data_IF_106070632595
#
_entry.id   IF_106070632595
#
_cell.length_a   1.000
_cell.length_b   1.000
_cell.length_c   1.000
_cell.angle_alpha   90.00
_cell.angle_beta   90.00
_cell.angle_gamma   90.00
#
_symmetry.space_group_name_H-M   'P 1'
#
loop_
_entity.id
_entity.type
_entity.pdbx_description
1 polymer ?
#
# COMPACT_ATOMS: atom_id res chain seq x y z
N UNK A 1 10.88 8.40 -10.12
CA UNK A 1 10.17 7.98 -9.19
C UNK A 1 10.30 9.11 -8.26
N UNK A 2 9.15 9.71 -7.74
CA UNK A 2 9.06 11.22 -7.10
C UNK A 2 8.90 10.83 -5.39
N UNK A 3 10.05 11.22 -5.36
CA UNK A 3 10.53 10.99 -3.16
C UNK A 3 8.85 12.32 -2.77
N UNK A 4 8.23 12.71 -3.92
CA UNK A 4 7.43 13.89 -3.45
C UNK A 4 6.22 13.58 -2.38
N UNK A 5 5.82 12.17 -2.07
CA UNK A 5 4.84 11.85 -1.66
C UNK A 5 5.12 11.24 -0.68
N UNK A 6 5.06 11.38 0.81
CA UNK A 6 5.53 10.74 2.06
C UNK A 6 3.97 10.12 1.84
N UNK A 7 4.24 8.81 2.54
CA UNK A 7 3.20 8.02 2.76
C UNK A 7 2.02 8.52 3.99
N UNK A 8 0.96 8.47 3.93
CA UNK A 8 -0.10 8.83 4.77
C UNK A 8 -0.13 10.91 4.27
N UNK A 9 0.40 11.36 3.62
CA UNK A 9 0.51 12.70 2.98
C UNK A 9 -0.59 12.68 2.17
N UNK A 10 -1.33 13.66 2.48
CA UNK A 10 -2.29 14.24 1.31
C UNK A 10 -2.13 13.80 0.04
N UNK A 11 -0.90 14.49 -0.42
CA UNK A 11 -0.02 13.96 -1.70
C UNK A 11 -0.44 12.83 -2.26
N UNK A 12 0.09 11.41 -1.11
CA UNK A 12 0.20 10.46 -1.37
C UNK A 12 -1.55 9.75 -1.43
N UNK A 13 -2.16 10.33 -0.82
CA UNK A 13 -3.67 9.68 -0.87
C UNK A 13 -4.06 10.08 -1.89
N UNK A 14 -3.92 11.60 -2.67
CA UNK A 14 -4.25 11.86 -4.23
C UNK A 14 -3.80 10.55 -5.22
N UNK A 15 -2.13 10.39 -5.42
CA UNK A 15 -1.48 10.10 -5.92
C UNK A 15 -2.29 8.49 -6.63
N UNK A 16 -2.85 7.40 -5.73
CA UNK A 16 -3.46 6.89 -5.35
C UNK A 16 -4.77 6.16 -5.80
N UNK A 17 -5.17 7.74 -5.70
CA UNK A 17 -7.03 7.97 -6.18
C UNK A 17 -7.11 7.39 -7.55
N UNK A 18 -8.00 5.96 -7.28
CA UNK A 18 -9.31 5.44 -8.20
C UNK A 18 -7.96 4.84 -9.03
N UNK A 19 -6.99 3.99 -8.56
CA UNK A 19 -5.72 3.18 -8.53
C UNK A 19 -5.99 1.80 -7.69
N UNK A 20 -6.01 0.71 -8.90
CA UNK A 20 -5.35 -0.76 -8.16
C UNK A 20 -3.93 -0.86 -7.32
N UNK A 21 -4.24 -0.88 -5.85
CA UNK A 21 -3.00 -0.90 -5.32
C UNK A 21 -2.19 -2.33 -4.74
N UNK A 22 -1.09 -2.56 -4.53
CA UNK A 22 -0.28 -3.95 -4.35
C UNK A 22 -1.42 -4.54 -2.95
N UNK A 23 -1.58 -3.73 -1.86
CA UNK A 23 -2.22 -4.07 -0.64
C UNK A 23 -3.44 -4.54 -0.82
N UNK A 24 -4.46 -4.49 -1.81
CA UNK A 24 -5.36 -4.74 -2.04
C UNK A 24 -5.22 -5.57 -3.52
N UNK A 25 -4.65 -6.10 -3.82
CA UNK A 25 -4.53 -7.50 -5.20
C UNK A 25 -5.61 -8.80 -4.87
N UNK A 26 -4.99 -9.29 -3.36
CA UNK A 26 -5.83 -10.22 -2.96
C UNK A 26 -7.64 -10.04 -3.35
N UNK A 27 -7.72 -9.13 -3.20
CA UNK A 27 -9.28 -8.78 -3.40
C UNK A 27 -9.93 -9.00 -5.38
N UNK A 28 -9.08 -8.33 -6.08
CA UNK A 28 -9.01 -8.68 -7.49
C UNK A 28 -8.26 -10.09 -7.63
N UNK A 29 -7.90 -11.14 -6.86
CA UNK A 29 -7.22 -12.10 -7.55
C UNK A 29 -8.62 -13.62 -7.06
N UNK A 30 -9.24 -13.01 -5.92
CA UNK A 30 -10.16 -13.66 -5.32
C UNK A 30 -11.27 -14.15 -6.46
N UNK A 31 -11.57 -15.63 -6.82
CA UNK A 31 -12.22 -16.14 -7.52
C UNK A 31 -14.09 -16.21 -7.28
N UNK A 32 -14.84 -15.29 -7.77
CA UNK A 32 -16.19 -16.23 -7.70
C UNK A 32 -16.70 -17.21 -7.91
N UNK A 33 -17.99 -17.80 -8.29
CA UNK A 33 -18.55 -18.98 -8.72
C UNK A 33 -18.65 -18.91 -10.03
N UNK A 34 -18.00 -20.09 -10.75
CA UNK A 34 -18.19 -20.13 -11.82
C UNK A 34 -17.70 -19.33 -13.07
N UNK A 35 -16.18 -19.03 -12.47
CA UNK A 35 -15.09 -18.47 -13.16
C UNK A 35 -15.38 -16.44 -13.23
N UNK A 36 -16.47 -16.07 -12.59
CA UNK A 36 -16.87 -15.06 -12.69
C UNK A 36 -16.05 -13.90 -11.43
N UNK A 37 -16.40 -12.88 -11.41
CA UNK A 37 -14.96 -11.58 -10.32
C UNK A 37 -15.88 -12.13 -9.27
N UNK A 38 -15.32 -12.39 -8.00
CA UNK A 38 -15.83 -12.75 -6.31
C UNK A 38 -16.35 -11.25 -6.28
N UNK A 39 -17.47 -11.26 -5.32
CA UNK A 39 -18.68 -10.33 -4.78
C UNK A 39 -17.10 -8.86 -4.04
N UNK A 40 -16.12 -9.29 -3.36
CA UNK A 40 -15.17 -8.62 -3.15
C UNK A 40 -14.50 -7.80 -4.13
N UNK A 41 -14.14 -8.37 -5.24
CA UNK A 41 -13.65 -8.18 -6.68
C UNK A 41 -14.28 -6.93 -7.46
N UNK A 42 -15.90 -7.12 -7.16
CA UNK A 42 -16.67 -5.99 -7.36
C UNK A 42 -17.27 -4.85 -6.76
N UNK A 43 -16.89 -5.31 -5.38
CA UNK A 43 -16.72 -4.09 -4.55
C UNK A 43 -15.61 -3.30 -4.55
N UNK A 44 -14.46 -4.43 -4.84
CA UNK A 44 -13.36 -2.88 -5.02
C UNK A 44 -13.73 -1.75 -6.09
N UNK A 45 -13.75 -2.89 -7.01
CA UNK A 45 -13.80 -1.71 -8.63
C UNK A 45 -15.26 -1.00 -8.43
N UNK A 46 -16.45 -1.30 -7.54
CA UNK A 46 -17.18 -0.40 -7.18
C UNK A 46 -16.31 1.00 -6.27
N UNK A 47 -15.42 0.89 -6.01
CA UNK A 47 -14.97 1.87 -5.04
C UNK A 47 -14.11 2.29 -5.63
N UNK A 48 -13.03 2.38 -6.32
CA UNK A 48 -11.90 3.03 -7.20
C UNK A 48 -12.71 3.48 -8.30
N UNK A 49 -14.06 3.42 -8.77
CA UNK A 49 -15.10 3.94 -9.78
C UNK A 49 -15.60 5.22 -8.93
N UNK A 50 -16.25 4.79 -7.49
CA UNK A 50 -16.47 6.10 -6.97
C UNK A 50 -15.32 7.45 -6.44
N UNK A 51 -14.50 6.39 -6.30
CA UNK A 51 -13.13 7.54 -6.20
C UNK A 51 -12.42 7.98 -7.08
N UNK A 52 -13.11 7.22 -8.91
CA UNK A 52 -12.41 8.66 -9.41
C UNK A 52 -13.50 9.69 -10.06
N UNK A 53 -14.80 9.45 -9.73
CA UNK A 53 -15.47 10.19 -10.00
C UNK A 53 -16.20 11.20 -8.45
N UNK A 54 -15.85 10.94 -7.49
CA UNK A 54 -15.69 11.65 -6.33
C UNK A 54 -14.35 12.28 -6.11
N UNK A 55 -13.35 12.15 -6.97
CA UNK A 55 -11.62 12.39 -6.52
C UNK A 55 -12.14 12.84 -4.47
N UNK A 56 -11.96 11.87 -4.06
CA UNK A 56 -12.25 11.18 -2.55
C UNK A 56 -11.72 10.20 -2.18
N UNK A 57 -11.25 9.22 -1.44
CA UNK A 57 -10.82 8.33 -0.97
C UNK A 57 -12.23 7.10 -0.63
N UNK A 58 -12.67 6.47 -1.17
CA UNK A 58 -13.64 5.43 -0.46
C UNK A 58 -13.82 5.38 0.88
N UNK A 59 -12.44 4.78 1.58
CA UNK A 59 -12.35 4.66 3.08
C UNK A 59 -10.92 4.70 3.99
N UNK A 60 -10.82 5.89 4.92
CA UNK A 60 -9.93 5.98 5.40
C UNK A 60 -10.58 5.05 6.63
N UNK A 61 -9.79 4.23 6.87
CA UNK A 61 -9.68 3.42 7.93
C UNK A 61 -8.43 3.73 9.02
N UNK A 62 -9.19 4.14 10.03
CA UNK A 62 -8.39 4.36 11.29
C UNK A 62 -8.70 3.88 12.79
N UNK A 63 -7.75 2.85 12.41
CA UNK A 63 -7.71 1.98 13.87
C UNK A 63 -6.34 2.02 14.55
N UNK A 64 -6.86 1.64 15.68
CA UNK A 64 -5.50 1.49 16.88
C UNK A 64 -4.55 0.64 16.28
N UNK A 65 -4.62 -0.48 15.36
CA UNK A 65 -3.56 -1.41 14.49
C UNK A 65 -3.09 -0.92 14.04
N UNK A 66 -3.08 0.11 12.85
CA UNK A 66 -2.98 0.93 12.14
C UNK A 66 -1.99 2.09 12.60
N UNK A 67 -2.51 3.06 13.44
CA UNK A 67 -1.05 3.58 14.36
C UNK A 67 -0.38 2.60 15.26
N UNK A 68 -0.79 1.93 15.41
CA UNK A 68 0.16 0.87 16.08
C UNK A 68 1.80 0.72 15.21
N UNK A 69 1.28 0.26 14.50
CA UNK A 69 2.11 -0.08 12.99
C UNK A 69 2.94 0.96 12.32
N UNK A 70 2.39 1.86 12.22
CA UNK A 70 3.14 3.58 11.52
C UNK A 70 3.91 3.71 12.97
N UNK A 71 3.49 3.86 14.16
CA UNK A 71 4.54 4.17 14.94
C UNK A 71 5.79 3.53 15.00
N UNK A 72 5.65 2.09 15.33
CA UNK A 72 6.67 1.03 15.34
C UNK A 72 7.50 0.92 13.73
N UNK A 73 7.13 1.06 12.30
CA UNK A 73 7.90 0.87 11.28
C UNK A 73 8.76 1.15 11.44
N UNK A 74 9.18 3.24 11.82
CA UNK A 74 10.37 3.87 11.90
C UNK A 74 11.93 3.10 12.71
N UNK A 75 11.03 2.47 13.61
CA UNK A 75 12.61 2.10 14.44
C UNK A 75 12.23 0.36 14.18
N UNK A 76 11.66 -0.38 13.31
CA UNK A 76 11.96 -1.86 12.87
C UNK A 76 12.83 -1.48 11.48
N UNK A 77 13.01 -0.78 11.06
CA UNK A 77 13.60 -0.02 9.47
C UNK A 77 14.86 0.20 10.11
N UNK A 78 15.27 0.91 10.69
CA UNK A 78 16.46 1.17 11.45
C UNK A 78 17.41 -0.19 12.63
N UNK A 79 16.14 -0.59 12.89
CA UNK A 79 16.92 -2.05 13.35
C UNK A 79 17.31 -3.07 12.34
N UNK A 80 16.65 -3.13 11.22
CA UNK A 80 17.27 -3.76 9.66
C UNK A 80 18.10 -3.05 9.21
N UNK A 81 18.20 -2.25 9.43
CA UNK A 81 19.30 -1.12 8.74
C UNK A 81 20.87 -1.51 9.45
N UNK A 82 20.41 -1.35 10.73
CA UNK A 82 21.76 -1.47 11.39
C UNK A 82 21.85 -3.24 11.33
N UNK A 83 21.36 -4.50 11.79
CA UNK A 83 21.36 -5.77 11.51
C UNK A 83 22.00 -6.17 10.28
N UNK A 84 21.30 -5.71 8.87
CA UNK A 84 21.73 -5.85 7.56
C UNK A 84 23.36 -5.08 7.34
N UNK A 85 23.43 -3.85 7.65
CA UNK A 85 24.52 -3.00 6.75
C UNK A 85 23.67 -2.49 5.78
N UNK A 86 22.58 -2.73 5.70
CA UNK A 86 22.15 -2.05 3.85
C UNK A 86 21.89 -0.58 4.14
N UNK A 87 21.88 0.66 2.89
CA UNK A 87 20.82 1.38 3.26
C UNK A 87 19.40 1.59 2.46
N UNK A 88 18.26 1.71 3.43
CA UNK A 88 16.67 1.90 2.88
C UNK A 88 16.91 3.06 2.58
N UNK A 89 15.55 3.12 1.36
CA UNK A 89 15.09 4.82 0.89
C UNK A 89 13.47 4.72 1.07
N UNK A 90 12.66 5.17 1.92
CA UNK A 90 11.55 5.59 1.69
C UNK A 90 10.94 6.42 0.38
N UNK A 91 10.30 5.57 0.03
CA UNK A 91 9.46 5.93 -1.10
C UNK A 91 7.81 6.02 -1.02
N UNK A 92 6.94 6.94 -1.99
CA UNK A 92 5.74 7.29 -2.12
C UNK A 92 4.95 6.28 -2.55
N UNK A 93 3.96 6.68 -3.71
CA UNK A 93 3.36 5.94 -4.27
C UNK A 93 4.07 5.86 -5.33
N UNK A 94 4.06 4.70 -5.85
CA UNK A 94 5.25 3.87 -7.50
C UNK A 94 3.92 3.37 -8.62
N UNK A 95 3.76 4.36 -9.63
CA UNK A 95 2.88 3.92 -10.75
C UNK A 95 3.67 2.38 -11.03
N UNK A 96 2.61 1.55 -11.68
CA UNK A 96 3.01 0.17 -11.78
C UNK A 96 3.73 0.92 -13.83
N UNK A 97 5.41 0.17 -13.96
CA UNK A 97 5.57 1.09 -15.46
C UNK A 97 4.59 0.93 -16.72
N UNK A 98 3.90 -0.10 -16.94
CA UNK A 98 3.07 -0.68 -18.24
C UNK A 98 1.58 -0.22 -17.93
N UNK A 99 1.30 -1.08 -17.10
CA UNK A 99 -0.38 -1.44 -16.20
C UNK A 99 -0.98 0.37 -15.89
N UNK A 100 -2.03 0.95 -16.37
CA UNK A 100 -2.26 2.32 -16.14
C UNK A 100 -3.27 1.69 -14.52
N UNK A 101 -2.99 2.94 -14.36
CA UNK A 101 -4.35 2.63 -12.46
C UNK A 101 -4.09 1.31 -11.88
N UNK A 102 -2.84 1.01 -11.64
CA UNK A 102 -2.17 0.10 -11.00
C UNK A 102 -0.87 0.64 -9.79
N UNK A 103 -0.75 0.19 -8.80
CA UNK A 103 0.45 0.55 -8.47
C UNK A 103 0.74 0.44 -6.48
N UNK A 104 1.66 0.75 -6.01
CA UNK A 104 1.95 0.21 -4.91
C UNK A 104 2.75 1.15 -4.30
N UNK A 105 2.57 1.07 -3.11
CA UNK A 105 3.44 1.82 -1.70
C UNK A 105 4.55 0.55 -1.05
N UNK A 106 5.77 0.79 -1.29
CA UNK A 106 6.99 -0.51 -0.55
C UNK A 106 7.01 0.47 0.57
N UNK A 107 7.35 -0.36 2.00
CA UNK A 107 7.47 0.34 3.37
C UNK A 107 8.85 1.31 3.18
N UNK A 108 10.29 0.22 1.86
CA UNK A 108 11.40 1.37 1.56
C UNK A 108 12.00 0.05 0.75
N UNK A 109 12.39 0.97 -0.14
CA UNK A 109 13.63 0.90 -1.19
C UNK A 109 15.29 -0.31 -0.59
N UNK A 110 15.52 -1.36 -1.18
CA UNK A 110 16.76 -1.39 -0.29
C UNK A 110 17.42 -1.48 -1.40
N UNK A 111 19.01 -0.81 -1.18
CA UNK A 111 20.04 -0.34 -2.33
C UNK A 111 19.57 -0.48 -3.57
N UNK A 112 19.82 -1.02 -4.57
CA UNK A 112 19.43 -0.58 -6.11
C UNK A 112 17.87 -1.18 -6.78
N UNK A 113 17.86 -2.82 -6.66
CA UNK A 113 16.96 -3.82 -6.55
C UNK A 113 15.76 -4.47 -5.65
N UNK A 114 16.16 -3.65 -4.23
CA UNK A 114 15.67 -4.80 -3.14
C UNK A 114 14.29 -3.93 -2.89
N UNK A 115 13.55 -4.76 -2.52
CA UNK A 115 12.03 -4.06 -0.84
C UNK A 115 11.87 -4.86 -0.01
N UNK A 116 11.74 -3.35 0.34
CA UNK A 116 11.50 -3.56 2.22
C UNK A 116 10.17 -3.63 2.39
N UNK A 117 9.26 -4.62 3.07
CA UNK A 117 7.73 -4.63 3.59
C UNK A 117 8.19 -4.57 5.31
N UNK A 118 7.56 -4.15 5.84
CA UNK A 118 7.88 -4.23 7.02
C UNK A 118 6.88 -4.33 8.32
N UNK A 119 6.24 -5.45 8.80
CA UNK A 119 5.15 -5.78 9.47
C UNK A 119 5.39 -5.93 10.93
N UNK A 120 4.78 -4.49 11.56
CA UNK A 120 4.63 -4.18 13.21
C UNK A 120 3.30 -5.35 13.69
N UNK A 121 3.48 -6.57 13.80
CA UNK A 121 1.66 -6.91 14.79
C UNK A 121 1.34 -6.40 16.12
N UNK A 122 0.30 -6.19 16.50
CA UNK A 122 -0.15 -5.87 17.47
C UNK A 122 -0.12 -6.43 18.71
N UNK A 123 -0.43 -7.44 18.40
CA UNK A 123 -0.24 -8.57 19.50
C UNK A 123 0.29 -10.15 18.35
N UNK A 124 0.71 -11.21 19.18
CA UNK A 124 1.32 -11.95 18.78
C UNK A 124 0.62 -13.18 17.69
N UNK A 125 -0.86 -12.99 17.83
CA UNK A 125 -1.80 -13.67 17.21
C UNK A 125 -2.08 -13.02 15.74
N UNK A 126 -1.24 -11.98 15.03
CA UNK A 126 -1.66 -11.63 13.89
C UNK A 126 -0.25 -11.99 13.14
#
# INVERSE_FOLDING_TARGET
MSAEHVQGSEAWKQARLGKATASRFADIMTNGRGGNPSKVAETYMLDLLSEIITGKPSDEINSKYLEWGNRHEASARSAYCWDKGVEVSQVGFVNHPTIKRCGGSPDSLVDEDGILEIKCPYNTTN
#
